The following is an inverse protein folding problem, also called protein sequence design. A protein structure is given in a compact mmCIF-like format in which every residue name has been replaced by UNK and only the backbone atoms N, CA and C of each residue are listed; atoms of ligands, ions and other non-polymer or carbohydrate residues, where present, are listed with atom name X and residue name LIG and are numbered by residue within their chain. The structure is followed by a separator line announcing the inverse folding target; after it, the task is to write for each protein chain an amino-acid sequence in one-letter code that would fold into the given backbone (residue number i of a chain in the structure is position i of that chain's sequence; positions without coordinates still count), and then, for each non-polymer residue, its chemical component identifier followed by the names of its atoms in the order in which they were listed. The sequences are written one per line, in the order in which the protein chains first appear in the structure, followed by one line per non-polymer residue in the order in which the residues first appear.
data_IF_272719532358
#
_entry.id   IF_272719532358
#
_cell.length_a   1.000
_cell.length_b   1.000
_cell.length_c   1.000
_cell.angle_alpha   90.00
_cell.angle_beta   90.00
_cell.angle_gamma   90.00
#
_symmetry.space_group_name_H-M   'P 1'
#
loop_
_entity.id
_entity.type
_entity.pdbx_description
1 polymer ?
#
# COMPACT_ATOMS: atom_id res chain seq x y z
N UNK A 1 -0.68 -20.97 13.03
CA UNK A 1 -0.66 -19.40 12.71
C UNK A 1 0.00 -19.04 11.31
N UNK A 2 -0.36 -18.47 10.56
CA UNK A 2 -0.62 -18.77 9.24
C UNK A 2 0.98 -18.14 8.61
N UNK A 3 1.58 -18.95 7.63
CA UNK A 3 2.65 -18.21 6.98
C UNK A 3 2.42 -17.28 6.29
N UNK A 4 1.75 -16.48 5.16
CA UNK A 4 1.09 -15.68 4.85
C UNK A 4 1.10 -14.68 6.03
N UNK A 5 0.68 -14.26 7.47
CA UNK A 5 1.24 -13.16 7.93
C UNK A 5 2.60 -13.13 8.35
N UNK A 6 3.25 -14.14 8.30
CA UNK A 6 4.99 -13.95 8.75
C UNK A 6 5.50 -13.76 8.05
N UNK A 7 4.95 -13.87 6.64
CA UNK A 7 5.66 -13.19 4.94
C UNK A 7 5.31 -11.78 5.06
N UNK A 8 4.49 -11.21 5.02
CA UNK A 8 3.92 -10.20 4.79
C UNK A 8 4.62 -9.05 6.12
N UNK A 9 4.94 -9.31 7.04
CA UNK A 9 5.27 -8.76 8.17
C UNK A 9 7.08 -8.57 7.78
N UNK A 10 7.87 -9.91 7.08
CA UNK A 10 9.22 -10.13 7.22
C UNK A 10 9.32 -8.87 5.80
N UNK A 11 8.49 -8.94 4.70
CA UNK A 11 8.73 -8.58 3.38
C UNK A 11 8.48 -6.76 3.72
N UNK A 12 7.58 -6.23 4.63
CA UNK A 12 7.31 -4.89 4.61
C UNK A 12 8.71 -4.40 5.69
N UNK A 13 9.19 -5.27 6.31
CA UNK A 13 10.75 -4.92 7.38
C UNK A 13 11.31 -4.15 6.42
N UNK A 14 11.56 -5.54 5.66
CA UNK A 14 13.19 -4.94 5.13
C UNK A 14 12.82 -4.02 3.83
N UNK A 15 11.09 -3.62 3.15
CA UNK A 15 11.32 -2.99 2.13
C UNK A 15 11.43 -1.33 2.96
N UNK A 16 10.60 -1.40 4.23
CA UNK A 16 10.98 -0.49 5.59
C UNK A 16 12.59 -0.10 5.37
N UNK A 17 13.41 -1.26 5.85
CA UNK A 17 14.86 -1.37 6.37
C UNK A 17 15.47 -0.15 4.84
N UNK A 18 15.31 -1.02 4.12
CA UNK A 18 15.92 -0.41 2.44
C UNK A 18 15.42 1.24 2.47
N UNK A 19 14.55 1.69 2.62
CA UNK A 19 13.68 3.25 2.70
C UNK A 19 14.24 3.54 3.43
N UNK A 20 14.71 3.14 4.89
CA UNK A 20 15.00 3.88 5.87
C UNK A 20 16.57 4.17 5.39
N UNK A 21 17.20 3.79 5.24
CA UNK A 21 19.06 3.28 4.34
C UNK A 21 19.10 4.71 3.55
N UNK A 22 18.18 4.19 2.19
CA UNK A 22 18.47 4.98 1.51
C UNK A 22 17.91 6.71 1.71
N UNK A 23 17.48 7.05 2.47
CA UNK A 23 16.34 7.90 2.76
C UNK A 23 16.95 8.90 3.63
N UNK A 24 17.77 8.24 4.77
CA UNK A 24 18.49 8.74 5.56
C UNK A 24 19.85 9.13 4.61
N UNK A 25 20.46 8.14 3.78
CA UNK A 25 21.91 8.81 3.21
C UNK A 25 21.49 10.16 2.20
N UNK A 26 20.15 9.77 1.49
CA UNK A 26 20.13 11.46 0.58
C UNK A 26 19.64 12.21 1.23
N UNK A 27 18.90 12.37 2.39
CA UNK A 27 18.19 13.31 3.16
C UNK A 27 19.58 13.70 3.62
N UNK A 28 20.29 13.53 4.53
CA UNK A 28 21.73 13.73 4.87
C UNK A 28 22.14 14.41 4.08
N UNK A 29 22.51 14.06 3.23
CA UNK A 29 23.61 14.44 1.86
C UNK A 29 22.98 16.03 1.66
N UNK A 30 21.89 16.13 1.24
CA UNK A 30 20.76 17.12 1.04
C UNK A 30 20.73 18.50 2.10
N UNK A 31 20.78 18.17 3.46
CA UNK A 31 20.57 19.05 4.51
C UNK A 31 21.45 18.86 5.70
N UNK A 32 21.98 17.45 5.28
CA UNK A 32 22.69 17.33 6.76
C UNK A 32 22.13 17.00 7.88
N UNK A 33 21.96 17.47 8.79
CA UNK A 33 21.28 16.17 10.01
C UNK A 33 19.59 16.69 10.50
N UNK A 34 19.05 17.90 9.62
CA UNK A 34 17.53 18.15 9.58
C UNK A 34 16.97 17.52 8.47
N UNK A 35 18.31 17.58 7.60
CA UNK A 35 17.54 16.32 6.39
C UNK A 35 17.89 14.65 6.47
N UNK A 36 18.71 14.72 7.47
CA UNK A 36 18.33 13.02 7.86
C UNK A 36 17.41 12.64 8.18
N UNK A 37 16.99 13.48 9.87
CA UNK A 37 15.38 13.03 10.37
C UNK A 37 14.47 13.65 10.05
N UNK A 38 14.15 14.61 8.58
CA UNK A 38 13.43 14.70 7.86
C UNK A 38 12.84 13.58 7.17
N UNK A 39 14.10 13.10 6.55
CA UNK A 39 13.47 11.54 5.69
C UNK A 39 13.71 10.41 6.09
N UNK A 40 14.40 10.19 7.52
CA UNK A 40 13.13 9.20 8.40
C UNK A 40 12.24 9.15 9.24
N UNK A 41 11.90 10.35 8.85
CA UNK A 41 10.16 10.76 9.19
C UNK A 41 9.30 10.71 7.94
N UNK A 42 10.25 10.50 7.03
CA UNK A 42 9.09 10.24 5.78
C UNK A 42 8.96 8.68 5.30
N UNK A 43 10.22 8.18 5.61
CA UNK A 43 9.95 6.58 5.50
C UNK A 43 9.73 5.68 6.89
N UNK A 44 9.07 6.20 8.24
CA UNK A 44 8.40 5.71 8.61
C UNK A 44 7.12 6.41 8.82
N UNK A 45 6.58 7.09 8.15
CA UNK A 45 5.22 7.58 7.29
C UNK A 45 4.88 6.87 6.35
N UNK A 46 5.90 6.47 5.31
CA UNK A 46 5.87 5.07 4.29
C UNK A 46 5.43 3.79 5.01
N UNK A 47 5.80 3.62 6.15
CA UNK A 47 5.88 2.43 6.68
C UNK A 47 4.44 2.05 6.92
N UNK A 48 4.02 3.00 7.87
CA UNK A 48 2.69 3.26 8.43
C UNK A 48 1.84 3.34 7.48
N UNK A 49 1.84 3.25 6.19
CA UNK A 49 1.05 3.29 4.99
C UNK A 49 0.76 2.22 4.46
N UNK A 50 2.13 1.48 4.25
CA UNK A 50 2.15 -0.03 4.22
C UNK A 50 1.76 -0.59 4.67
N UNK A 51 1.88 -0.53 6.68
CA UNK A 51 1.31 -1.13 7.49
C UNK A 51 -0.56 -1.03 7.52
N UNK A 52 -1.17 0.46 7.32
CA UNK A 52 -2.19 0.28 6.89
C UNK A 52 -2.74 -0.46 5.78
N UNK A 53 -2.26 -0.67 4.45
CA UNK A 53 -2.69 -0.86 3.21
C UNK A 53 -2.74 -2.94 3.06
N UNK A 54 -1.60 -3.40 4.49
CA UNK A 54 -1.61 -4.64 4.51
C UNK A 54 -2.93 -5.00 5.48
N UNK A 55 -3.00 -4.52 6.30
CA UNK A 55 -3.93 -4.75 7.94
C UNK A 55 -5.29 -4.62 7.00
N UNK A 56 -5.48 -3.84 6.06
CA UNK A 56 -7.01 -3.58 5.37
C UNK A 56 -7.06 -4.62 4.54
N UNK A 57 -6.40 -5.42 3.81
CA UNK A 57 -6.56 -6.41 2.81
C UNK A 57 -6.46 -7.50 3.48
N UNK A 58 -5.77 -8.00 4.78
CA UNK A 58 -5.86 -8.87 5.65
C UNK A 58 -7.83 -8.83 6.68
N UNK A 59 -8.34 -7.89 6.63
CA UNK A 59 -9.79 -7.46 7.29
C UNK A 59 -10.90 -7.83 6.42
N UNK A 60 -10.06 -7.47 4.78
CA UNK A 60 -11.18 -7.49 3.76
C UNK A 60 -11.00 -9.25 3.22
N UNK A 61 -10.00 -9.86 3.28
CA UNK A 61 -10.33 -11.19 2.64
C UNK A 61 -10.96 -12.15 3.78
N UNK A 62 -11.31 -11.50 5.42
CA UNK A 62 -11.43 -12.71 6.30
C UNK A 62 -13.01 -12.97 5.91
N UNK A 63 -13.59 -11.79 5.28
CA UNK A 63 -15.30 -11.69 4.45
C UNK A 63 -15.25 -12.22 2.97
N UNK A 64 -14.41 -12.66 2.44
CA UNK A 64 -14.32 -13.35 0.69
C UNK A 64 -15.42 -14.24 1.00
N UNK A 65 -16.32 -14.17 -0.28
CA UNK A 65 -17.64 -15.18 -0.53
C UNK A 65 -18.88 -15.05 0.77
N UNK A 66 -18.89 -13.74 1.26
CA UNK A 66 -20.01 -13.56 1.91
C UNK A 66 -20.80 -12.31 0.67
N UNK A 67 -22.34 -12.55 1.01
CA UNK A 67 -22.95 -11.49 0.44
C UNK A 67 -22.60 -10.24 0.39
N UNK A 68 -22.14 -9.94 1.39
CA UNK A 68 -21.77 -8.39 1.81
C UNK A 68 -20.18 -8.07 1.74
N UNK A 69 -19.55 -9.17 1.01
CA UNK A 69 -18.23 -8.72 0.70
C UNK A 69 -17.96 -7.32 -0.23
N UNK A 70 -18.53 -7.30 -1.18
CA UNK A 70 -18.39 -6.00 -2.03
C UNK A 70 -18.39 -4.48 -1.03
N UNK A 71 -19.74 -4.20 -0.79
CA UNK A 71 -19.76 -3.10 0.31
C UNK A 71 -18.80 -3.65 1.15
N UNK A 72 -18.70 -4.37 2.04
CA UNK A 72 -17.35 -4.04 3.12
C UNK A 72 -16.10 -4.05 2.57
N UNK A 73 -15.50 -4.46 1.17
CA UNK A 73 -14.67 -4.54 0.82
C UNK A 73 -14.60 -2.46 0.08
N UNK A 74 -15.18 -2.33 -0.74
CA UNK A 74 -15.53 -0.99 -1.08
C UNK A 74 -15.04 0.32 0.39
N UNK A 75 -16.10 -0.63 1.61
CA UNK A 75 -16.11 0.39 3.12
C UNK A 75 -14.45 0.75 3.36
N UNK A 76 -13.73 -0.96 3.44
CA UNK A 76 -12.37 -0.96 3.69
C UNK A 76 -11.41 -0.03 2.35
N UNK A 77 -11.44 -0.37 1.38
CA UNK A 77 -10.53 0.78 0.51
C UNK A 77 -10.71 2.23 0.88
N UNK A 78 -12.21 2.69 0.44
CA UNK A 78 -12.50 4.28 1.28
C UNK A 78 -12.03 4.60 2.29
N UNK A 79 -12.53 3.78 3.52
CA UNK A 79 -12.37 3.72 4.78
C UNK A 79 -10.09 4.07 5.20
N UNK A 80 -10.01 2.95 4.35
CA UNK A 80 -7.97 3.00 4.17
C UNK A 80 -7.89 4.24 3.69
N UNK A 81 -8.10 5.11 2.30
CA UNK A 81 -8.03 6.02 2.19
C UNK A 81 -7.54 7.22 2.60
N UNK A 82 -9.39 7.39 3.33
CA UNK A 82 -9.00 8.49 4.26
C UNK A 82 -9.18 8.56 5.49
N UNK A 83 -8.36 7.31 5.79
CA UNK A 83 -7.42 7.50 7.57
C UNK A 83 -6.15 8.03 7.04
N UNK A 84 -5.57 7.37 5.74
CA UNK A 84 -4.07 7.34 5.56
C UNK A 84 -4.25 8.83 4.86
N UNK A 85 -4.90 9.60 4.50
CA UNK A 85 -5.27 10.91 4.33
C UNK A 85 -5.51 11.56 5.38
N UNK A 86 -6.16 11.37 6.47
CA UNK A 86 -5.94 11.64 8.78
C UNK A 86 -4.44 12.00 8.75
N UNK A 87 -4.05 10.73 9.06
CA UNK A 87 -2.50 10.23 9.50
C UNK A 87 -1.90 11.68 9.01
N UNK A 88 -1.95 11.53 7.48
CA UNK A 88 -1.36 12.84 6.58
C UNK A 88 -0.98 14.19 6.94
N UNK A 89 -2.20 14.08 7.27
CA UNK A 89 -2.69 15.58 7.71
C UNK A 89 -2.21 16.03 9.07
N UNK A 90 -2.24 15.21 9.80
CA UNK A 90 -1.75 14.53 11.36
C UNK A 90 -0.36 15.53 11.10
N UNK A 91 0.08 14.32 10.50
CA UNK A 91 1.77 14.33 10.49
C UNK A 91 2.11 15.72 9.91
N UNK A 92 1.77 16.36 8.78
CA UNK A 92 2.27 18.03 8.09
C UNK A 92 1.73 18.80 9.25
N UNK A 93 0.70 19.36 9.87
CA UNK A 93 0.14 19.87 10.84
C UNK A 93 1.28 20.06 12.13
N UNK A 94 1.66 18.53 12.83
CA UNK A 94 2.80 18.47 13.80
C UNK A 94 4.41 18.67 13.22
N UNK A 95 4.63 18.20 12.30
CA UNK A 95 6.10 18.78 11.35
C UNK A 95 6.20 20.27 11.53
N UNK A 96 4.97 20.60 10.37
CA UNK A 96 5.36 22.23 9.65
C UNK A 96 5.66 22.75 10.34
N UNK A 97 5.32 23.31 11.70
CA UNK A 97 5.61 23.92 13.05
C UNK A 97 7.17 23.90 14.14
N UNK A 98 7.97 22.89 13.64
CA UNK A 98 8.94 22.85 14.28
C UNK A 98 10.18 23.32 14.01
N UNK A 99 10.25 24.17 14.79
CA UNK A 99 11.87 25.00 14.74
C UNK A 99 13.16 24.45 13.69
N UNK A 100 13.41 23.04 13.67
CA UNK A 100 14.08 22.37 12.85
C UNK A 100 13.55 21.78 11.14
N UNK A 101 12.61 22.63 10.88
CA UNK A 101 11.54 22.06 9.69
C UNK A 101 11.51 23.93 8.90
N UNK A 102 11.90 23.50 7.93
CA UNK A 102 11.73 24.53 6.76
C UNK A 102 10.47 24.66 5.98
N UNK A 103 9.67 25.67 6.37
CA UNK A 103 8.68 25.26 5.78
C UNK A 103 8.07 25.37 4.42
N UNK A 104 8.86 25.98 3.22
CA UNK A 104 9.03 25.67 1.82
C UNK A 104 9.19 24.28 1.55
N UNK A 105 10.57 23.87 2.01
CA UNK A 105 11.31 22.16 1.78
C UNK A 105 10.09 21.41 2.51
N UNK A 106 9.53 21.50 3.54
CA UNK A 106 8.44 20.78 3.90
C UNK A 106 7.04 20.60 3.16
N UNK A 107 6.27 21.98 2.78
CA UNK A 107 5.14 22.11 1.83
C UNK A 107 5.39 21.33 0.28
N UNK A 108 6.66 21.34 0.05
CA UNK A 108 7.45 20.57 -1.41
C UNK A 108 7.10 19.79 -0.80
N UNK A 109 8.11 18.89 -0.20
CA UNK A 109 8.11 17.63 0.35
C UNK A 109 6.89 16.85 0.51
N UNK A 110 5.97 17.64 1.31
CA UNK A 110 4.32 17.02 0.86
C UNK A 110 3.86 16.66 -0.31
N UNK A 111 3.38 18.07 -0.84
CA UNK A 111 3.18 18.06 -1.98
C UNK A 111 3.53 16.80 -3.40
N UNK A 112 5.26 16.80 -3.65
CA UNK A 112 5.77 15.52 -3.87
C UNK A 112 5.96 14.30 -3.40
N UNK A 113 5.43 13.86 -1.89
CA UNK A 113 5.10 12.77 -1.45
C UNK A 113 3.86 12.62 -1.47
N UNK A 114 2.76 13.12 -1.84
CA UNK A 114 1.20 12.71 -1.96
C UNK A 114 1.16 12.59 -3.57
N UNK A 115 2.08 13.23 -4.74
CA UNK A 115 1.92 12.80 -6.06
C UNK A 115 2.28 11.13 -5.87
N UNK A 116 4.23 11.37 -5.31
CA UNK A 116 4.87 10.01 -5.21
C UNK A 116 3.74 8.77 -5.05
N UNK A 117 3.16 8.71 -3.90
CA UNK A 117 2.37 7.70 -3.16
C UNK A 117 1.16 7.53 -4.44
N UNK A 118 0.98 8.66 -5.24
CA UNK A 118 -0.46 8.33 -5.88
C UNK A 118 -0.11 7.59 -7.32
N UNK A 119 1.24 8.02 -7.22
CA UNK A 119 2.25 7.04 -8.50
C UNK A 119 1.91 5.41 -8.06
N UNK A 120 2.72 5.47 -7.23
CA UNK A 120 2.73 4.36 -6.46
C UNK A 120 1.89 3.63 -6.45
N UNK A 121 0.50 3.90 -6.27
CA UNK A 121 -0.72 3.23 -6.13
C UNK A 121 -1.39 2.84 -7.76
N UNK A 122 -0.98 3.84 -8.85
CA UNK A 122 -1.37 3.75 -9.80
C UNK A 122 -0.25 3.01 -10.74
N UNK A 123 0.59 2.55 -10.53
CA UNK A 123 1.57 1.79 -10.59
C UNK A 123 1.15 0.31 -10.41
N UNK A 124 1.25 0.05 -8.77
CA UNK A 124 0.55 -1.40 -7.97
C UNK A 124 -0.96 -1.61 -8.95
N UNK A 125 -1.82 -0.64 -9.34
CA UNK A 125 -2.91 -1.13 -9.80
C UNK A 125 -2.90 -1.39 -11.08
N UNK A 126 -1.73 -1.00 -12.22
CA UNK A 126 -1.73 -1.29 -13.27
C UNK A 126 -0.74 -2.34 -13.80
N UNK A 127 -0.23 -2.80 -12.28
CA UNK A 127 0.37 -4.28 -12.58
C UNK A 127 -0.25 -5.49 -11.68
N UNK A 128 -1.30 -5.40 -10.97
CA UNK A 128 -2.04 -6.35 -10.95
C UNK A 128 -2.54 -6.75 -12.18
N UNK A 129 -1.81 -7.65 -12.54
CA UNK A 129 -2.48 -8.84 -13.83
C UNK A 129 -3.27 -9.11 -12.92
N UNK A 130 -4.63 -8.93 -13.02
CA UNK A 130 -5.83 -10.10 -12.94
C UNK A 130 -6.06 -10.75 -13.39
N UNK A 131 -5.59 -12.31 -12.52
CA UNK A 131 -5.79 -13.34 -13.21
C UNK A 131 -7.32 -13.83 -14.17
N UNK A 132 -7.23 -13.33 -15.52
CA UNK A 132 -8.27 -12.92 -15.99
C UNK A 132 -8.66 -14.49 -16.20
N UNK A 133 -10.14 -14.76 -16.36
CA UNK A 133 -10.56 -15.97 -16.45
C UNK A 133 -10.44 -17.31 -17.31
N UNK A 134 -9.12 -16.76 -18.00
CA UNK A 134 -8.50 -18.17 -18.55
C UNK A 134 -8.21 -19.15 -18.29
N UNK A 135 -7.81 -19.13 -17.08
CA UNK A 135 -7.53 -20.13 -16.43
C UNK A 135 -8.65 -21.19 -15.80
N UNK A 136 -10.20 -20.90 -16.55
CA UNK A 136 -11.10 -21.81 -16.34
C UNK A 136 -10.79 -22.98 -17.54
N UNK A 137 -10.65 -23.88 -17.34
CA UNK A 137 -10.62 -25.16 -18.23
C UNK A 137 -12.56 -25.29 -18.09
N UNK A 138 -12.25 -25.00 -19.85
CA UNK A 138 -14.18 -25.31 -20.29
C UNK A 138 -13.97 -26.76 -20.11
N UNK A 139 -15.64 -27.13 -19.98
CA UNK A 139 -15.56 -28.60 -19.95
C UNK A 139 -15.52 -28.93 -21.03
N UNK A 140 -14.64 -29.86 -21.62
CA UNK A 140 -14.35 -30.42 -22.74
C UNK A 140 -15.51 -31.96 -23.19
N UNK A 141 -16.43 -32.04 -22.68
CA UNK A 141 -17.34 -32.99 -22.89
C UNK A 141 -18.68 -32.60 -22.69
N UNK A 142 -19.41 -32.77 -23.60
CA UNK A 142 -20.70 -32.87 -23.49
C UNK A 142 -21.54 -33.49 -23.26
N UNK A 143 -22.48 -33.79 -22.33
CA UNK A 143 -22.96 -34.94 -21.82
C UNK A 143 -23.98 -35.65 -22.92
N UNK A 144 -24.25 -34.81 -23.91
CA UNK A 144 -25.22 -35.50 -24.81
C UNK A 144 -24.86 -36.25 -25.99
N UNK A 145 -23.21 -36.20 -26.27
CA UNK A 145 -22.48 -37.31 -27.58
C UNK A 145 -22.30 -38.80 -26.71
N UNK A 146 -23.65 -39.30 -26.14
CA UNK A 146 -23.41 -40.77 -26.12
C UNK A 146 -24.44 -41.24 -26.45
N UNK A 147 -25.09 -40.84 -28.00
CA UNK A 147 -26.56 -41.24 -28.00
C UNK A 147 -27.32 -41.81 -29.32
N UNK A 148 -25.34 -41.75 -30.23
CA UNK A 148 -25.15 -41.77 -31.39
C UNK A 148 -24.89 -42.79 -32.06
N UNK A 149 -24.55 -44.09 -31.15
CA UNK A 149 -23.66 -45.61 -31.82
C UNK A 149 -24.10 -46.71 -31.02
N UNK A 150 -25.56 -47.22 -31.96
CA UNK A 150 -26.20 -48.47 -32.26
C UNK A 150 -26.12 -48.75 -33.36
#
# INVERSE_FOLDING_TARGET
STPILRTTVIWSAIVTGVLAVVGALVGYLAAGESGLWSALLGVLLAAVFLGITSVSILIANRWFGTDLYVPIFFGIVLGGWLLKFIVFLVVLFVVRDQPWVNSLVFFLAIVAGILASLAVDVIVLTRMRLPYASDTKLPTADPEDTSGRE
#
